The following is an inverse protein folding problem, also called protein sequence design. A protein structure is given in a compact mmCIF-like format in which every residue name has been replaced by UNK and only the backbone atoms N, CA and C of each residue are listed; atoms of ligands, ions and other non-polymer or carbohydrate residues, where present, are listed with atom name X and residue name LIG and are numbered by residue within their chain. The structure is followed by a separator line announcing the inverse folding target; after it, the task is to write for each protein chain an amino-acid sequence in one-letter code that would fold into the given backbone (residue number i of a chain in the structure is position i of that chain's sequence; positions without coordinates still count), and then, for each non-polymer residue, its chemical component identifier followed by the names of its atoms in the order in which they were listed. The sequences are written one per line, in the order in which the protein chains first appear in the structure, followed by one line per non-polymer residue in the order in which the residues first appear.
data_IF_769098099301
#
_entry.id   IF_769098099301
#
_cell.length_a   1.000
_cell.length_b   1.000
_cell.length_c   1.000
_cell.angle_alpha   90.00
_cell.angle_beta   90.00
_cell.angle_gamma   90.00
#
_symmetry.space_group_name_H-M   'P 1'
#
loop_
_entity.id
_entity.type
_entity.pdbx_description
1 polymer ?
#
# COMPACT_ATOMS: atom_id res chain seq x y z
N UNK A 1 2.08 -10.30 7.08
CA UNK A 1 0.54 -11.07 6.61
C UNK A 1 0.81 -12.51 6.32
N UNK A 2 -0.28 -13.36 6.03
CA UNK A 2 0.11 -14.38 4.90
C UNK A 2 0.27 -14.26 3.55
N UNK A 3 0.65 -15.28 3.13
CA UNK A 3 0.29 -14.73 1.17
C UNK A 3 -0.83 -14.56 0.73
N UNK A 4 -1.69 -15.56 1.74
CA UNK A 4 -3.07 -15.77 0.91
C UNK A 4 -3.80 -13.97 1.30
N UNK A 5 -3.70 -13.85 2.89
CA UNK A 5 -3.97 -12.27 3.19
C UNK A 5 -3.89 -11.42 2.11
N UNK A 6 -2.40 -11.58 1.56
CA UNK A 6 -1.96 -10.48 0.74
C UNK A 6 -2.64 -10.61 -0.41
N UNK A 7 -3.03 -11.58 -0.53
CA UNK A 7 -3.46 -11.64 -2.28
C UNK A 7 -4.99 -11.32 -2.42
N UNK A 8 -5.65 -11.76 -1.11
CA UNK A 8 -6.72 -11.21 -0.75
C UNK A 8 -7.17 -10.11 -1.46
N UNK A 9 -6.29 -8.85 -0.47
CA UNK A 9 -6.59 -7.70 -0.86
C UNK A 9 -7.11 -7.12 -2.45
N UNK A 10 -5.84 -8.04 -3.14
CA UNK A 10 -5.87 -7.29 -4.76
C UNK A 10 -6.92 -8.49 -5.45
N UNK A 11 -7.65 -9.59 -5.26
CA UNK A 11 -8.46 -10.16 -5.91
C UNK A 11 -9.34 -9.75 -7.13
N UNK A 12 -10.42 -8.49 -6.80
CA UNK A 12 -10.78 -7.88 -7.25
C UNK A 12 -9.99 -7.25 -8.35
N UNK A 13 -8.74 -6.83 -8.17
CA UNK A 13 -7.94 -6.45 -9.26
C UNK A 13 -7.22 -7.39 -10.43
N UNK A 14 -7.20 -8.59 -9.87
CA UNK A 14 -6.37 -9.75 -10.67
C UNK A 14 -7.68 -10.52 -11.55
N UNK A 15 -8.80 -10.22 -11.10
CA UNK A 15 -9.49 -10.52 -11.82
C UNK A 15 -10.14 -9.73 -13.23
N UNK A 16 -9.40 -8.46 -13.50
CA UNK A 16 -9.54 -7.49 -14.41
C UNK A 16 -8.12 -8.39 -15.50
N UNK A 17 -7.55 -9.09 -15.01
CA UNK A 17 -6.56 -9.25 -16.30
C UNK A 17 -7.32 -10.10 -17.24
N UNK A 18 -6.81 -10.06 -18.32
CA UNK A 18 -6.86 -10.42 -19.86
C UNK A 18 -6.40 -11.82 -19.89
N UNK A 19 -4.61 -11.57 -19.57
CA UNK A 19 -4.14 -13.39 -19.77
C UNK A 19 -3.54 -14.00 -18.45
N UNK A 20 -3.67 -15.12 -18.33
CA UNK A 20 -3.40 -16.11 -17.17
C UNK A 20 -1.72 -15.75 -17.27
N UNK A 21 -0.73 -15.44 -17.68
CA UNK A 21 0.73 -15.55 -17.84
C UNK A 21 0.75 -14.08 -16.95
N UNK A 22 0.02 -13.37 -16.92
CA UNK A 22 0.66 -11.82 -16.39
C UNK A 22 -0.45 -12.07 -14.93
N UNK A 23 -1.71 -12.34 -15.24
CA UNK A 23 -2.38 -12.64 -13.55
C UNK A 23 -1.58 -12.97 -12.34
N UNK A 24 -0.97 -14.87 -13.27
CA UNK A 24 -0.18 -15.41 -12.48
C UNK A 24 1.36 -15.25 -11.77
N UNK A 25 1.48 -13.74 -13.07
CA UNK A 25 2.82 -13.64 -12.15
C UNK A 25 2.27 -11.88 -10.96
N UNK A 26 1.79 -11.48 -11.48
CA UNK A 26 1.00 -10.62 -10.83
C UNK A 26 0.83 -11.32 -8.98
N UNK A 27 0.24 -12.11 -9.29
CA UNK A 27 0.06 -12.95 -7.75
C UNK A 27 1.52 -13.13 -7.14
N UNK A 28 2.73 -13.98 -7.86
CA UNK A 28 3.18 -14.35 -7.18
C UNK A 28 4.47 -13.11 -6.58
N UNK A 29 4.59 -11.86 -7.47
CA UNK A 29 4.65 -10.62 -6.69
C UNK A 29 4.40 -10.03 -5.46
N UNK A 30 3.02 -9.94 -5.86
CA UNK A 30 2.17 -9.95 -4.40
C UNK A 30 2.30 -10.07 -3.41
N UNK A 31 2.62 -11.80 -3.51
CA UNK A 31 3.77 -11.75 -2.32
C UNK A 31 4.60 -11.30 -1.54
N UNK A 32 5.77 -10.74 -2.51
CA UNK A 32 6.64 -10.09 -1.85
C UNK A 32 6.86 -9.13 -1.63
N UNK A 33 5.95 -8.01 -1.21
CA UNK A 33 5.61 -6.83 -1.02
C UNK A 33 5.50 -7.25 0.50
N UNK A 34 6.35 -5.93 0.45
CA UNK A 34 6.55 -6.25 1.83
C UNK A 34 5.57 -5.97 3.40
N UNK A 35 5.26 -6.27 4.03
CA UNK A 35 3.85 -6.31 4.69
C UNK A 35 3.63 -4.89 5.32
N UNK A 36 4.23 -3.77 5.33
CA UNK A 36 4.44 -2.51 5.94
C UNK A 36 3.35 -2.12 4.66
N UNK A 37 3.40 -2.33 3.63
CA UNK A 37 2.58 -1.65 2.59
C UNK A 37 1.78 -1.54 2.69
N UNK A 38 1.17 -2.61 3.37
CA UNK A 38 -0.45 -2.69 3.82
C UNK A 38 -1.23 -2.22 4.76
N UNK A 39 -0.54 -1.68 5.51
CA UNK A 39 -0.65 -0.80 6.92
C UNK A 39 -0.27 0.42 7.04
N UNK A 40 0.66 1.29 5.65
CA UNK A 40 1.03 2.20 6.21
C UNK A 40 0.18 3.54 5.19
N UNK A 41 -0.39 4.84 5.88
CA UNK A 41 -0.69 5.93 4.44
C UNK A 41 0.02 5.82 3.41
N UNK A 42 -0.83 6.38 2.42
CA UNK A 42 -0.14 6.72 1.09
C UNK A 42 0.18 8.24 1.54
N UNK A 43 -0.28 9.30 2.70
CA UNK A 43 0.67 10.33 2.65
C UNK A 43 0.39 10.67 3.90
N UNK A 44 0.95 11.42 4.58
CA UNK A 44 1.61 11.58 6.24
C UNK A 44 1.22 13.10 5.75
N UNK A 45 1.49 14.37 5.42
CA UNK A 45 0.76 15.37 5.04
C UNK A 45 -0.54 15.79 4.87
N UNK A 46 -1.14 14.73 3.97
CA UNK A 46 -2.46 15.14 3.82
C UNK A 46 -2.60 16.05 2.50
N UNK A 47 -1.47 17.27 1.98
CA UNK A 47 -1.34 18.09 1.22
C UNK A 47 -2.43 17.81 -0.53
N UNK A 48 -1.94 16.47 -1.01
CA UNK A 48 -2.90 16.02 -2.11
C UNK A 48 -3.79 15.01 -2.31
N UNK A 49 -3.39 14.21 -1.07
CA UNK A 49 -4.10 12.71 -0.83
C UNK A 49 -5.68 13.03 -0.29
N UNK A 50 -6.20 12.12 -0.64
CA UNK A 50 -7.90 12.72 0.04
C UNK A 50 -7.61 12.16 2.11
N UNK A 51 -8.58 12.52 2.73
CA UNK A 51 -8.46 11.97 3.81
C UNK A 51 -8.28 10.15 3.96
N UNK A 52 -8.85 9.63 3.56
CA UNK A 52 -8.84 7.96 3.44
C UNK A 52 -7.60 7.60 3.33
N UNK A 53 -6.76 7.81 2.35
CA UNK A 53 -5.12 7.62 1.99
C UNK A 53 -4.35 8.01 3.37
N UNK A 54 -4.91 8.93 3.69
CA UNK A 54 -3.90 9.61 5.12
C UNK A 54 -4.07 9.12 6.53
N UNK A 55 -4.85 7.91 6.23
CA UNK A 55 -4.94 7.12 7.07
C UNK A 55 -4.38 5.46 7.33
N UNK A 56 -4.51 4.66 8.02
CA UNK A 56 -4.36 3.38 7.98
C UNK A 56 -4.41 2.63 6.94
N UNK A 57 -3.86 1.71 6.46
CA UNK A 57 -4.14 1.36 5.13
C UNK A 57 -4.35 2.22 4.14
N UNK A 58 -4.38 3.41 3.85
CA UNK A 58 -4.33 4.47 3.01
C UNK A 58 -3.79 4.07 1.66
N UNK A 59 -2.27 3.40 1.62
CA UNK A 59 -1.66 2.51 0.45
C UNK A 59 -2.32 2.55 -0.03
N UNK A 60 -2.86 0.92 0.35
CA UNK A 60 -3.69 0.38 -0.02
C UNK A 60 -5.17 0.62 -1.00
N UNK A 61 -6.06 2.02 -0.25
CA UNK A 61 -6.97 2.60 -1.13
C UNK A 61 -6.47 3.46 -2.16
N UNK A 62 -5.42 3.86 -2.23
CA UNK A 62 -4.53 4.79 -2.76
C UNK A 62 -4.51 3.58 -4.37
N UNK A 63 -3.19 2.59 -3.85
CA UNK A 63 -3.49 1.30 -5.14
C UNK A 63 -5.19 1.04 -5.69
N UNK A 64 -5.85 0.93 -4.99
CA UNK A 64 -7.60 0.28 -5.46
C UNK A 64 -8.01 1.34 -6.25
N UNK A 65 -7.64 3.07 -6.10
CA UNK A 65 -8.18 3.70 -6.56
C UNK A 65 -7.85 4.22 -7.91
N UNK A 66 -5.88 4.02 -7.87
CA UNK A 66 -5.56 4.26 -8.99
C UNK A 66 -5.85 3.02 -10.20
N UNK A 67 -6.00 2.04 -9.66
CA UNK A 67 -5.98 0.82 -10.39
C UNK A 67 -7.70 0.65 -11.20
N UNK A 68 -8.54 1.26 -10.24
CA UNK A 68 -9.87 1.20 -11.30
C UNK A 68 -9.48 2.64 -11.86
N UNK A 69 -9.03 3.75 -11.62
CA UNK A 69 -9.01 5.13 -12.49
C UNK A 69 -8.67 4.22 -14.08
N UNK A 70 -7.61 3.33 -13.63
CA UNK A 70 -6.63 2.97 -14.76
C UNK A 70 -7.45 1.55 -15.79
N UNK A 71 -8.33 1.17 -15.13
CA UNK A 71 -8.99 0.08 -15.77
C UNK A 71 -10.13 0.68 -16.35
N UNK A 72 -10.99 1.90 -15.69
CA UNK A 72 -11.98 2.57 -16.55
C UNK A 72 -11.19 3.07 -17.72
N UNK A 73 -9.93 3.50 -17.91
CA UNK A 73 -9.24 4.38 -19.40
C UNK A 73 -9.17 3.29 -19.74
N UNK A 74 -8.80 2.33 -19.59
CA UNK A 74 -8.30 0.74 -20.46
C UNK A 74 -9.28 0.51 -21.16
N UNK A 75 -10.84 0.57 -20.59
CA UNK A 75 -11.95 0.11 -21.35
C UNK A 75 -12.38 1.06 -22.60
N UNK A 76 -11.89 2.40 -22.47
CA UNK A 76 -12.45 3.60 -23.16
C UNK A 76 -12.25 2.98 -24.72
N UNK A 77 -12.66 2.85 -25.47
CA UNK A 77 -12.13 2.18 -27.16
C UNK A 77 -11.15 3.08 -27.41
N UNK A 78 -10.87 4.42 -27.52
CA UNK A 78 -9.81 4.79 -28.18
C UNK A 78 -9.17 4.50 -27.17
N UNK A 79 -8.68 3.83 -25.78
CA UNK A 79 -7.10 3.54 -25.37
C UNK A 79 -7.53 2.15 -25.62
N UNK A 80 -8.51 0.76 -26.19
CA UNK A 80 -7.76 -0.07 -26.20
C UNK A 80 -7.44 -0.26 -27.77
N UNK A 81 -8.06 0.64 -28.80
CA UNK A 81 -7.49 0.99 -30.05
C UNK A 81 -6.07 1.23 -29.80
N UNK A 82 -5.57 1.89 -29.10
CA UNK A 82 -4.02 2.25 -28.91
C UNK A 82 -3.12 1.53 -28.35
N UNK A 83 -3.77 0.80 -26.91
CA UNK A 83 -2.79 -0.63 -26.53
C UNK A 83 -3.89 -1.80 -26.95
N UNK A 84 -3.54 -2.05 -28.12
CA UNK A 84 -4.20 -3.53 -28.76
C UNK A 84 -3.81 -4.46 -27.67
N UNK A 85 -2.60 -5.05 -27.08
CA UNK A 85 -2.07 -5.91 -27.06
C UNK A 85 -2.80 -6.34 -25.72
N UNK A 86 -3.74 -7.54 -24.97
CA UNK A 86 -3.92 -8.07 -23.54
C UNK A 86 -2.68 -7.64 -23.00
N UNK A 87 -1.58 -8.18 -23.43
CA UNK A 87 -0.90 -8.51 -22.54
C UNK A 87 0.34 -7.28 -22.24
N UNK A 88 0.08 -6.02 -22.56
CA UNK A 88 0.07 -4.43 -22.70
C UNK A 88 -0.29 -4.11 -21.71
N UNK A 89 -1.84 -4.25 -21.87
CA UNK A 89 -2.60 -3.97 -20.87
C UNK A 89 -2.84 -4.34 -19.47
N UNK A 90 -2.13 -5.39 -19.25
CA UNK A 90 -1.93 -6.33 -18.49
C UNK A 90 -0.67 -6.00 -17.55
N UNK A 91 0.37 -5.81 -17.91
CA UNK A 91 2.07 -5.12 -17.86
C UNK A 91 1.33 -3.89 -17.09
N UNK A 92 0.43 -2.70 -17.60
CA UNK A 92 0.00 -1.78 -17.11
C UNK A 92 -0.49 -1.98 -15.57
N UNK A 93 -1.72 -3.09 -15.74
CA UNK A 93 -2.64 -3.27 -15.00
C UNK A 93 -1.29 -3.77 -13.14
N UNK A 94 0.02 -4.31 -13.25
CA UNK A 94 0.54 -4.60 -12.55
C UNK A 94 0.82 -3.23 -11.59
N UNK A 95 1.64 -2.37 -11.87
CA UNK A 95 1.63 -0.93 -11.59
C UNK A 95 1.04 -0.08 -10.68
N UNK A 96 0.24 0.02 -10.85
CA UNK A 96 -0.96 0.42 -9.08
C UNK A 96 -0.26 -0.41 -8.06
N UNK A 97 -0.35 -1.69 -8.65
CA UNK A 97 0.08 -2.66 -7.54
C UNK A 97 1.88 -2.22 -6.76
N UNK A 98 2.72 -2.37 -7.92
CA UNK A 98 4.01 -2.12 -8.06
C UNK A 98 4.54 -1.03 -7.45
N UNK A 99 4.19 -0.09 -7.76
CA UNK A 99 4.92 1.15 -8.02
C UNK A 99 5.64 1.86 -7.01
N UNK A 100 5.10 1.77 -5.74
CA UNK A 100 5.11 1.91 -4.38
C UNK A 100 5.51 0.95 -3.54
N UNK A 101 5.58 -0.55 -4.11
CA UNK A 101 6.26 -1.62 -2.93
C UNK A 101 7.07 -1.84 -2.15
N UNK A 102 8.16 -0.61 -2.27
CA UNK A 102 9.04 -0.32 -1.94
C UNK A 102 9.51 1.56 -1.64
N UNK A 103 8.18 1.85 -0.94
CA UNK A 103 7.79 3.28 -0.80
C UNK A 103 8.62 4.54 0.39
N UNK A 104 9.10 3.44 0.80
CA UNK A 104 9.78 3.73 2.91
C UNK A 104 11.37 3.04 2.65
N UNK A 105 11.89 2.70 1.15
CA UNK A 105 13.31 1.88 0.54
C UNK A 105 13.05 0.82 1.26
N UNK A 106 14.32 0.01 1.25
CA UNK A 106 14.51 -1.43 1.40
C UNK A 106 14.72 -2.14 2.75
N UNK A 107 14.99 -0.44 3.87
CA UNK A 107 15.04 -1.09 5.17
C UNK A 107 13.94 -0.54 5.73
N UNK A 108 12.60 -0.74 4.99
CA UNK A 108 11.12 -0.31 6.08
C UNK A 108 11.17 0.93 6.69
N UNK A 109 11.67 2.06 5.84
CA UNK A 109 12.05 3.09 6.94
C UNK A 109 10.63 3.90 7.30
N UNK A 110 10.61 4.52 8.12
CA UNK A 110 9.62 5.62 8.44
C UNK A 110 8.98 6.36 7.64
N UNK A 111 9.44 7.05 6.70
CA UNK A 111 9.15 7.82 5.75
C UNK A 111 9.22 7.44 4.38
N UNK A 112 8.69 8.07 3.03
CA UNK A 112 8.42 7.60 1.92
C UNK A 112 10.40 8.52 0.96
N UNK A 113 10.46 7.19 0.77
CA UNK A 113 12.00 8.03 0.52
C UNK A 113 11.90 8.59 -1.50
N UNK A 114 12.59 9.33 -1.73
CA UNK A 114 12.34 10.28 -3.21
C UNK A 114 12.67 8.79 -4.21
N UNK A 115 13.80 7.95 -4.27
CA UNK A 115 14.21 6.89 -4.91
C UNK A 115 13.14 6.08 -5.36
N UNK A 116 12.12 5.65 -4.62
CA UNK A 116 11.13 4.61 -3.97
C UNK A 116 10.42 4.17 -5.86
N UNK A 117 10.51 4.74 -6.40
CA UNK A 117 10.30 4.41 -7.78
C UNK A 117 11.58 3.79 -8.66
N UNK A 118 12.58 3.94 -8.16
CA UNK A 118 13.55 3.36 -8.72
C UNK A 118 13.60 2.09 -8.17
N UNK A 119 13.45 2.39 -7.26
CA UNK A 119 13.51 0.87 -6.14
C UNK A 119 12.17 -0.36 -6.32
N UNK A 120 11.36 0.56 -7.04
CA UNK A 120 10.29 -0.75 -6.96
C UNK A 120 10.60 -0.88 -8.54
N UNK A 121 11.16 -0.72 -9.83
CA UNK A 121 11.50 -0.73 -11.00
C UNK A 121 12.54 -1.42 -11.10
N UNK A 122 13.90 -1.50 -10.07
CA UNK A 122 14.92 -2.89 -9.67
C UNK A 122 14.18 -3.97 -8.92
N UNK A 123 13.35 -4.10 -8.52
CA UNK A 123 12.21 -4.87 -7.54
C UNK A 123 11.80 -6.15 -8.47
N UNK A 124 11.00 -5.16 -9.61
CA UNK A 124 10.32 -6.08 -10.47
C UNK A 124 11.61 -6.43 -11.42
N UNK A 125 12.75 -5.99 -12.10
CA UNK A 125 13.77 -6.55 -12.73
C UNK A 125 14.19 -7.98 -11.81
N UNK A 126 14.42 -7.62 -10.90
CA UNK A 126 15.59 -8.61 -10.20
C UNK A 126 14.43 -9.64 -9.48
N UNK A 127 13.36 -9.47 -9.55
CA UNK A 127 12.34 -10.49 -9.00
C UNK A 127 12.10 -12.10 -9.61
N UNK A 128 12.19 -13.02 -8.44
CA UNK A 128 12.46 -14.67 -8.71
C UNK A 128 11.14 -15.09 -8.08
N UNK A 129 10.12 -15.27 -9.68
CA UNK A 129 8.79 -16.08 -9.05
C UNK A 129 8.84 -17.43 -10.03
N UNK A 130 7.40 -18.05 -9.30
CA UNK A 130 7.10 -19.11 -10.01
C UNK A 130 7.02 -19.25 -11.35
N UNK A 131 5.80 -17.97 -11.53
CA UNK A 131 5.76 -17.75 -12.76
C UNK A 131 5.80 -16.64 -13.56
N UNK A 132 7.24 -16.74 -13.59
CA UNK A 132 7.65 -15.72 -14.26
C UNK A 132 7.63 -15.43 -15.84
N UNK A 133 7.17 -13.87 -16.13
CA UNK A 133 7.35 -13.17 -17.38
C UNK A 133 8.62 -12.68 -18.40
N UNK A 134 8.70 -12.85 -19.39
CA UNK A 134 9.80 -12.50 -20.05
C UNK A 134 10.23 -11.10 -19.51
N UNK A 135 12.21 -11.10 -19.89
CA UNK A 135 12.48 -9.72 -19.27
C UNK A 135 11.81 -8.34 -20.43
N UNK A 136 11.26 -8.27 -21.29
CA UNK A 136 10.64 -7.43 -22.24
C UNK A 136 9.36 -6.87 -21.15
N UNK A 137 8.59 -7.64 -20.64
CA UNK A 137 7.59 -7.14 -20.03
C UNK A 137 8.30 -7.03 -19.36
N UNK A 138 8.91 -7.63 -18.09
CA UNK A 138 9.50 -7.02 -16.90
C UNK A 138 10.31 -5.76 -17.20
N UNK A 139 10.50 -5.18 -18.27
CA UNK A 139 11.71 -4.26 -18.06
C UNK A 139 10.38 -2.95 -18.97
N UNK A 140 9.07 -3.32 -19.23
CA UNK A 140 7.92 -2.68 -19.62
C UNK A 140 7.36 -1.62 -18.46
N UNK A 141 7.31 -3.17 -17.45
CA UNK A 141 6.68 -2.59 -15.99
C UNK A 141 7.61 -2.00 -15.42
N UNK A 142 8.72 -2.68 -15.20
CA UNK A 142 9.83 -1.78 -14.03
C UNK A 142 9.98 -0.10 -15.01
N UNK A 143 9.81 0.11 -15.74
CA UNK A 143 10.09 1.69 -16.71
C UNK A 143 9.03 2.27 -15.83
N UNK A 144 7.50 1.53 -16.05
CA UNK A 144 6.30 2.44 -16.07
C UNK A 144 6.79 2.95 -14.32
N UNK A 145 7.00 1.95 -13.65
CA UNK A 145 7.23 2.30 -11.98
C UNK A 145 8.04 3.43 -11.77
N UNK A 146 9.03 3.33 -12.78
CA UNK A 146 10.45 4.50 -12.66
C UNK A 146 9.80 5.80 -13.23
N UNK A 147 9.07 5.66 -13.84
CA UNK A 147 8.35 7.30 -14.04
C UNK A 147 6.82 7.65 -13.68
N UNK A 148 6.60 6.79 -12.54
CA UNK A 148 5.04 6.93 -12.61
C UNK A 148 4.81 8.48 -11.63
N UNK A 149 6.28 9.17 -10.70
CA UNK A 149 6.23 10.55 -10.37
C UNK A 149 6.13 11.08 -11.29
N UNK A 150 6.19 11.41 -12.80
CA UNK A 150 5.99 12.37 -14.16
C UNK A 150 6.94 13.23 -13.45
N UNK A 151 6.35 14.42 -13.74
CA UNK A 151 7.10 16.09 -13.30
C UNK A 151 7.95 15.91 -12.38
N UNK A 152 7.78 15.49 -11.15
CA UNK A 152 8.14 15.75 -9.90
C UNK A 152 9.31 14.31 -9.48
N UNK A 153 10.14 14.92 -10.68
CA UNK A 153 11.54 14.30 -10.69
C UNK A 153 13.02 14.82 -9.47
N UNK A 154 12.52 16.06 -9.01
CA UNK A 154 13.43 16.23 -8.07
C UNK A 154 13.31 16.37 -6.58
N UNK A 155 14.16 16.25 -6.02
CA UNK A 155 13.72 16.50 -4.25
C UNK A 155 15.16 17.18 -3.70
N UNK A 156 14.77 18.20 -2.42
CA UNK A 156 15.42 19.01 -1.70
C UNK A 156 16.30 17.69 -0.70
N UNK A 157 15.97 16.76 -0.85
CA UNK A 157 16.45 15.88 0.19
C UNK A 157 17.14 14.25 -0.47
N UNK A 158 17.12 14.70 -1.83
CA UNK A 158 17.76 13.31 -2.47
C UNK A 158 18.65 13.99 -3.62
N UNK A 159 19.82 13.64 -4.27
CA UNK A 159 20.60 13.90 -5.77
C UNK A 159 20.15 13.37 -6.70
N UNK A 160 19.17 12.15 -6.58
CA UNK A 160 18.44 11.55 -7.44
C UNK A 160 17.87 12.57 -8.00
N UNK A 161 17.60 12.13 -9.69
CA UNK A 161 16.69 12.57 -10.46
C UNK A 161 16.09 11.37 -10.89
N UNK A 162 14.84 11.68 -11.18
CA UNK A 162 14.02 10.75 -11.17
C UNK A 162 13.70 10.79 -13.10
N UNK A 163 13.38 9.50 -14.01
CA UNK A 163 13.09 9.86 -14.71
C UNK A 163 11.77 10.48 -15.22
N UNK A 164 11.48 11.25 -16.62
CA UNK A 164 10.19 11.20 -16.47
C UNK A 164 9.78 10.41 -17.74
N UNK A 165 8.04 10.46 -17.83
CA UNK A 165 7.36 9.72 -18.89
C UNK A 165 8.04 9.65 -19.84
N UNK A 166 8.56 8.96 -20.76
CA UNK A 166 9.22 8.79 -22.55
C UNK A 166 7.73 8.04 -23.35
N UNK A 167 6.46 7.48 -22.95
CA UNK A 167 5.82 6.98 -23.96
C UNK A 167 4.40 7.17 -23.33
N UNK A 168 3.22 6.50 -23.96
CA UNK A 168 1.76 6.83 -23.80
C UNK A 168 1.30 6.09 -23.06
N UNK A 169 2.17 4.77 -22.31
CA UNK A 169 1.82 3.91 -21.21
C UNK A 169 2.50 5.14 -20.35
N UNK A 170 3.34 5.18 -19.87
CA UNK A 170 4.29 5.48 -18.89
C UNK A 170 3.31 6.68 -18.75
N UNK A 171 3.12 7.98 -19.51
CA UNK A 171 1.93 8.86 -18.96
C UNK A 171 0.78 8.69 -18.17
N UNK A 172 0.59 7.71 -19.36
CA UNK A 172 -1.34 6.91 -18.43
C UNK A 172 -0.83 6.47 -16.94
N UNK A 173 -0.11 5.70 -17.07
CA UNK A 173 0.24 5.35 -15.44
C UNK A 173 0.25 6.47 -14.55
N UNK A 174 1.54 7.67 -14.75
CA UNK A 174 1.30 8.85 -14.23
C UNK A 174 0.15 9.45 -14.17
N UNK A 175 -0.43 9.80 -14.84
CA UNK A 175 -1.81 10.24 -15.07
C UNK A 175 -3.05 9.73 -13.61
N UNK A 176 -2.75 8.54 -14.21
CA UNK A 176 -3.70 7.67 -13.13
C UNK A 176 -3.32 7.44 -12.03
N UNK A 177 -1.85 7.54 -11.20
CA UNK A 177 -1.57 8.38 -10.40
C UNK A 177 -1.76 8.97 -9.51
N UNK A 178 -1.61 10.23 -10.07
CA UNK A 178 -1.89 11.60 -9.81
C UNK A 178 -3.15 11.85 -9.46
N UNK A 179 -4.33 11.30 -10.38
CA UNK A 179 -5.63 11.53 -10.43
C UNK A 179 -5.71 10.61 -8.80
N UNK A 180 -5.39 9.27 -8.54
CA UNK A 180 -6.04 8.69 -7.38
C UNK A 180 -5.50 8.95 -6.56
N UNK A 181 -4.57 10.65 -6.29
CA UNK A 181 -3.98 11.13 -4.94
C UNK A 181 -4.50 12.33 -4.73
N UNK A 182 -5.42 12.91 -5.58
CA UNK A 182 -6.34 13.89 -5.35
C UNK A 182 -7.29 14.08 -4.15
N UNK A 183 -7.62 15.18 -3.57
CA UNK A 183 -7.97 15.14 -2.48
C UNK A 183 -9.70 15.55 -2.66
N UNK A 184 -10.07 15.78 -4.03
CA UNK A 184 -10.97 16.03 -4.68
C UNK A 184 -11.59 15.09 -5.10
N UNK A 185 -10.88 14.15 -5.34
CA UNK A 185 -11.37 12.82 -6.24
C UNK A 185 -11.51 12.23 -4.77
N UNK A 186 -12.33 11.74 -4.07
CA UNK A 186 -12.76 10.64 -3.36
C UNK A 186 -13.69 9.18 -3.88
N UNK A 187 -13.08 8.21 -3.28
CA UNK A 187 -13.53 6.77 -3.81
C UNK A 187 -14.45 6.10 -2.49
N UNK A 188 -15.40 5.40 -2.28
CA UNK A 188 -15.61 4.66 -1.00
C UNK A 188 -14.91 3.78 -0.94
N UNK A 189 -14.38 3.40 -0.03
CA UNK A 189 -13.10 2.03 0.51
C UNK A 189 -14.32 1.08 0.16
N UNK A 190 -14.11 0.06 -0.60
CA UNK A 190 -14.56 -1.09 -0.74
C UNK A 190 -15.36 -1.48 0.41
N UNK A 191 -16.21 -2.35 1.21
CA UNK A 191 -16.56 -2.99 2.15
C UNK A 191 -15.37 -4.23 1.97
N UNK A 192 -15.16 -5.47 1.14
CA UNK A 192 -14.21 -6.39 1.11
C UNK A 192 -12.85 -5.95 1.94
N UNK A 193 -12.15 -4.95 1.84
CA UNK A 193 -11.05 -4.18 2.36
C UNK A 193 -10.97 -4.28 3.85
N UNK A 194 -12.65 -3.85 4.49
CA UNK A 194 -12.59 -3.39 5.73
C UNK A 194 -12.93 -5.11 6.67
N UNK A 195 -13.66 -5.81 5.77
CA UNK A 195 -13.69 -6.89 6.08
C UNK A 195 -11.92 -7.58 6.61
N UNK A 196 -11.39 -7.70 5.42
CA UNK A 196 -10.32 -8.08 5.35
C UNK A 196 -9.50 -7.65 6.50
N UNK A 197 -9.05 -6.27 6.78
CA UNK A 197 -8.49 -5.38 7.76
C UNK A 197 -8.78 -5.76 9.14
N UNK A 198 -10.35 -5.83 9.20
CA UNK A 198 -10.62 -5.93 10.36
C UNK A 198 -10.47 -7.18 11.41
N UNK A 199 -10.55 -8.50 10.02
CA UNK A 199 -10.40 -10.06 9.97
C UNK A 199 -8.58 -9.87 10.81
N UNK A 200 -7.54 -9.07 9.94
CA UNK A 200 -6.05 -9.67 10.19
C UNK A 200 -5.81 -8.69 11.80
N UNK A 201 -6.41 -7.82 12.05
CA UNK A 201 -6.24 -6.93 13.09
C UNK A 201 -7.13 -8.02 14.29
N UNK A 202 -8.17 -8.66 14.40
CA UNK A 202 -8.62 -9.21 15.39
C UNK A 202 -7.79 -10.72 15.84
N UNK A 203 -6.87 -11.44 14.38
CA UNK A 203 -5.82 -12.37 14.92
C UNK A 203 -4.67 -11.85 15.53
N UNK A 204 -4.12 -10.73 16.03
CA UNK A 204 -3.58 -10.33 16.78
C UNK A 204 -3.56 -10.15 18.37
N UNK A 205 -3.11 -11.08 18.87
CA UNK A 205 -3.02 -11.16 20.39
C UNK A 205 -2.34 -9.93 20.91
N UNK A 206 -2.81 -9.65 22.44
CA UNK A 206 -2.27 -8.66 23.14
C UNK A 206 -1.18 -9.05 23.93
N UNK A 207 0.34 -8.18 23.25
CA UNK A 207 0.93 -8.96 24.22
C UNK A 207 1.53 -8.24 25.39
N UNK A 208 0.92 -8.31 26.57
CA UNK A 208 1.28 -7.69 27.85
C UNK A 208 2.86 -7.06 28.32
N UNK A 209 3.49 -7.35 27.65
CA UNK A 209 5.03 -6.72 27.35
C UNK A 209 5.10 -6.26 26.94
N UNK A 210 4.80 -5.80 25.67
CA UNK A 210 4.66 -4.77 24.34
C UNK A 210 5.27 -3.08 25.28
N UNK A 211 6.43 -3.45 24.73
CA UNK A 211 7.31 -1.66 25.24
C UNK A 211 7.05 -1.16 23.74
N UNK A 212 6.66 0.13 24.15
CA UNK A 212 6.80 1.76 23.65
C UNK A 212 8.11 2.06 22.99
N UNK A 213 8.37 2.05 21.60
CA UNK A 213 9.65 2.15 21.20
C UNK A 213 9.94 3.96 20.58
N UNK A 214 8.85 4.48 20.91
CA UNK A 214 8.94 5.87 20.13
C UNK A 214 8.23 6.95 21.60
N UNK A 215 8.69 8.12 21.20
CA UNK A 215 7.66 9.17 21.76
C UNK A 215 7.99 9.48 23.43
N UNK A 216 7.58 10.06 23.49
CA UNK A 216 7.28 10.84 25.28
C UNK A 216 7.49 9.30 26.21
N UNK A 217 6.88 8.25 26.04
CA UNK A 217 6.89 7.05 26.58
C UNK A 217 7.92 5.78 26.13
N UNK A 218 8.82 6.57 25.55
CA UNK A 218 9.83 5.06 25.03
C UNK A 218 9.96 4.78 26.48
N UNK A 219 10.30 3.12 25.74
CA UNK A 219 10.60 1.99 26.96
C UNK A 219 9.91 2.15 28.33
N UNK A 220 8.89 2.22 28.21
CA UNK A 220 7.57 1.66 29.11
C UNK A 220 6.45 0.68 28.27
N UNK A 221 6.06 -0.17 29.34
CA UNK A 221 5.69 -0.81 28.61
C UNK A 221 3.79 -0.28 28.50
N UNK A 222 3.49 -0.65 27.39
CA UNK A 222 1.92 0.02 26.57
C UNK A 222 0.64 0.32 27.67
N UNK A 223 0.49 -1.38 28.59
CA UNK A 223 -0.69 -1.28 29.39
C UNK A 223 -0.39 -0.52 30.59
N UNK A 224 1.13 -0.19 31.37
CA UNK A 224 1.22 0.93 32.03
C UNK A 224 0.91 2.43 31.65
N UNK A 225 1.19 2.78 30.27
CA UNK A 225 1.15 3.66 29.64
C UNK A 225 -0.74 3.70 29.86
N UNK A 226 -0.84 3.11 29.30
CA UNK A 226 -2.61 3.44 29.30
C UNK A 226 -3.34 3.27 30.94
N UNK A 227 -2.61 2.93 31.78
CA UNK A 227 -3.64 3.01 33.06
C UNK A 227 -3.09 4.08 33.58
N UNK A 228 -1.72 5.09 33.05
CA UNK A 228 -1.45 6.17 33.66
C UNK A 228 -1.80 7.27 32.89
N UNK A 229 -2.23 7.33 31.18
CA UNK A 229 -2.37 8.31 30.56
C UNK A 229 -2.77 7.29 29.27
N UNK A 230 -4.23 6.93 29.40
CA UNK A 230 -4.78 6.43 28.22
C UNK A 230 -5.19 7.68 26.75
N UNK A 231 -5.15 8.85 26.89
CA UNK A 231 -5.45 10.26 25.57
C UNK A 231 -3.95 9.66 25.24
N UNK A 232 -3.12 9.29 25.49
CA UNK A 232 -1.96 9.34 24.72
C UNK A 232 -2.11 7.79 23.78
N UNK A 233 -2.23 6.62 24.56
CA UNK A 233 -2.65 5.78 23.36
C UNK A 233 -3.66 5.89 22.58
N UNK A 234 -4.84 6.95 23.23
CA UNK A 234 -6.01 7.23 22.13
C UNK A 234 -5.44 8.16 21.00
N UNK A 235 -4.63 8.95 21.31
CA UNK A 235 -4.08 9.61 20.15
C UNK A 235 -3.03 8.94 19.62
N UNK A 236 -2.14 8.32 19.89
CA UNK A 236 -1.29 7.37 18.72
C UNK A 236 -2.20 5.92 17.63
N UNK A 237 -3.20 5.95 18.37
CA UNK A 237 -4.00 4.96 17.66
C UNK A 237 -4.46 5.95 16.20
N UNK A 238 -4.62 7.11 16.21
CA UNK A 238 -5.40 8.42 15.37
C UNK A 238 -4.18 8.77 14.45
N UNK A 239 -3.15 8.88 15.43
CA UNK A 239 -2.05 9.46 14.60
C UNK A 239 -0.51 9.10 14.06
N UNK A 240 -0.58 7.94 14.99
CA UNK A 240 1.13 7.07 14.74
C UNK A 240 0.64 6.05 13.20
N UNK A 241 1.41 5.86 12.65
CA UNK A 241 1.36 5.13 11.22
C UNK A 241 2.08 3.68 11.50
N UNK A 242 2.85 3.26 12.66
CA UNK A 242 3.36 2.02 13.04
C UNK A 242 2.47 0.99 13.19
N UNK A 243 2.04 0.22 12.18
CA UNK A 243 0.55 -0.49 11.98
C UNK A 243 0.75 -1.44 13.76
N UNK A 244 2.05 -1.82 13.93
CA UNK A 244 2.59 -3.06 15.19
C UNK A 244 1.45 -2.01 16.42
N UNK A 245 2.33 -0.83 16.32
CA UNK A 245 1.60 0.23 17.89
C UNK A 245 0.39 0.00 17.71
N UNK A 246 -0.31 0.73 16.44
CA UNK A 246 -2.11 0.60 16.28
C UNK A 246 -2.69 -0.73 16.52
N UNK A 247 -2.22 -1.68 15.99
CA UNK A 247 -2.90 -3.03 15.72
C UNK A 247 -2.51 -3.61 17.71
N UNK A 248 -1.42 -3.42 18.15
CA UNK A 248 -1.22 -4.06 19.45
C UNK A 248 -2.20 -2.44 20.82
N UNK A 249 -2.46 -1.95 20.25
CA UNK A 249 -3.67 -0.64 20.88
C UNK A 249 -4.73 -1.65 21.00
N UNK A 250 -5.18 -1.52 19.60
CA UNK A 250 -6.83 -2.15 19.44
C UNK A 250 -6.64 -3.71 20.38
N UNK A 251 -5.20 -4.53 20.10
CA UNK A 251 -5.51 -5.83 20.55
C UNK A 251 -5.52 -5.39 22.90
N UNK A 252 -4.77 -4.64 23.31
CA UNK A 252 -5.10 -4.04 24.44
C UNK A 252 -6.29 -3.83 24.55
N UNK A 253 -7.41 -3.10 24.15
CA UNK A 253 -8.32 -2.47 24.49
C UNK A 253 -9.54 -3.62 23.62
N UNK A 254 -9.48 -4.71 22.75
CA UNK A 254 -10.54 -5.61 23.37
C UNK A 254 -10.04 -7.03 24.37
N UNK A 255 -8.55 -7.01 24.66
CA UNK A 255 -8.26 -7.76 25.74
C UNK A 255 -8.73 -7.20 27.20
N UNK A 256 -9.11 -5.79 27.34
CA UNK A 256 -9.28 -5.00 28.42
C UNK A 256 -10.98 -5.36 28.44
N UNK A 257 -12.00 -4.85 27.43
CA UNK A 257 -13.04 -5.15 27.30
C UNK A 257 -13.91 -6.79 27.70
N UNK A 258 -13.01 -8.00 26.69
CA UNK A 258 -13.31 -9.01 27.52
C UNK A 258 -13.24 -9.61 29.01
N UNK A 259 -12.08 -8.47 29.93
CA UNK A 259 -11.85 -9.24 31.08
C UNK A 259 -13.14 -7.96 31.65
N UNK A 260 -13.71 -7.62 31.71
CA UNK A 260 -14.71 -6.51 32.21
C UNK A 260 -15.78 -6.95 31.96
N UNK A 261 -16.48 -7.30 30.60
CA UNK A 261 -17.47 -8.17 30.74
C UNK A 261 -17.37 -9.82 31.35
N UNK A 262 -16.17 -10.46 31.28
CA UNK A 262 -15.98 -11.55 32.46
C UNK A 262 -16.11 -11.80 33.85
N UNK A 263 -15.63 -9.85 34.26
CA UNK A 263 -16.15 -9.84 36.10
C UNK A 263 -17.42 -9.71 36.02
N UNK A 264 -18.02 -8.33 34.84
CA UNK A 264 -19.74 -8.46 35.19
C UNK A 264 -20.78 -9.65 35.55
N UNK A 265 -20.25 -10.95 35.00
CA UNK A 265 -20.48 -11.83 34.78
C UNK A 265 -20.46 -13.28 35.69
N UNK A 266 -19.64 -12.80 36.62
CA UNK A 266 -19.39 -13.64 38.16
C UNK A 266 -19.42 -12.58 39.05
#
# INVERSE_FOLDING_TARGET
MTDEQKISVFVPLLDKFETDEMRLYCTDMIKQIPDYIFHIPSSTSGKYHNATQCLQHGQIYHIIMFAEILNYLLALKCNREKFKSSRQRDAMRCVPIFHDALKCGNDNGLYTVHEHPMLAGEWVRSAQVKHDIDSYAKEAIARMCERHSGEFVDSKKSKIVLPEPGNDMERMIHMCDILSSRNNLDMPIPDYLRDIFDDIEEEIDFDENYVLDFGQFKGRRMIDVYSTNPDYLDWCENNIHKFEVVAMIKAMKRSLRKKEKDNERN
#
